data_IF_044620071534
#
_entry.id   IF_044620071534
#
_cell.length_a   1.000
_cell.length_b   1.000
_cell.length_c   1.000
_cell.angle_alpha   90.00
_cell.angle_beta   90.00
_cell.angle_gamma   90.00
#
_symmetry.space_group_name_H-M   'P 1'
#
loop_
_entity.id
_entity.type
_entity.pdbx_description
1 polymer ?
#
# COMPACT_ATOMS: atom_id res chain seq x y z
N UNK A 1 2.26 45.20 -24.85
CA UNK A 1 3.28 44.35 -24.44
C UNK A 1 2.23 43.89 -23.10
N UNK A 2 1.92 42.70 -23.22
CA UNK A 2 1.15 41.74 -22.13
C UNK A 2 1.71 40.72 -22.15
N UNK A 3 2.64 40.52 -21.43
CA UNK A 3 2.70 38.54 -20.69
C UNK A 3 2.48 38.47 -19.08
N UNK A 4 1.21 38.56 -18.81
CA UNK A 4 0.76 38.06 -17.41
C UNK A 4 0.97 36.27 -17.08
N UNK A 5 1.91 36.09 -16.05
CA UNK A 5 2.35 35.08 -16.16
C UNK A 5 1.08 34.13 -14.98
N UNK A 6 0.21 33.39 -15.48
CA UNK A 6 -0.68 32.46 -14.66
C UNK A 6 0.47 31.29 -13.91
N UNK A 7 -0.02 31.68 -12.26
CA UNK A 7 0.40 31.22 -11.19
C UNK A 7 -0.63 29.95 -11.10
N UNK A 8 -0.20 28.62 -10.51
CA UNK A 8 -1.20 27.70 -9.91
C UNK A 8 -1.12 26.51 -11.24
N UNK A 9 -0.56 25.68 -10.53
CA UNK A 9 -0.74 24.25 -10.71
C UNK A 9 -0.52 23.29 -9.82
N UNK A 10 -1.03 23.48 -8.60
CA UNK A 10 -1.45 22.25 -7.40
C UNK A 10 -0.32 21.26 -7.31
N UNK A 11 0.24 20.73 -6.48
CA UNK A 11 1.01 20.07 -5.64
C UNK A 11 -0.24 19.17 -5.20
N UNK A 12 0.34 17.95 -6.27
CA UNK A 12 0.24 16.31 -6.12
C UNK A 12 0.55 16.36 -5.25
N UNK A 13 0.01 16.26 -4.16
CA UNK A 13 0.47 15.30 -2.59
C UNK A 13 -0.24 13.44 -3.16
N UNK A 14 0.97 13.28 -3.53
CA UNK A 14 1.03 11.77 -4.38
C UNK A 14 0.63 10.88 -3.17
N UNK A 15 -1.01 11.12 -3.12
CA UNK A 15 -1.38 9.57 -2.53
C UNK A 15 -1.10 8.70 -3.72
N UNK A 16 0.17 7.89 -2.73
CA UNK A 16 0.61 6.62 -3.57
C UNK A 16 -0.29 5.44 -3.19
N UNK A 17 -1.19 5.56 -4.68
CA UNK A 17 -2.23 3.88 -4.37
C UNK A 17 -1.25 2.87 -4.66
N UNK A 18 -1.37 2.13 -4.14
CA UNK A 18 -0.42 0.65 -4.27
C UNK A 18 -1.07 -0.21 -4.70
N UNK A 19 -1.01 -0.16 -6.20
CA UNK A 19 -1.88 -1.36 -6.70
C UNK A 19 -1.37 -2.74 -6.09
N UNK A 20 -2.25 -3.14 -5.48
CA UNK A 20 -2.10 -4.61 -4.98
C UNK A 20 -2.34 -5.66 -5.63
N UNK A 21 -3.05 -4.92 -6.81
CA UNK A 21 -3.22 -6.79 -8.04
C UNK A 21 -2.37 -7.21 -8.74
N UNK A 22 -1.05 -6.66 -8.58
CA UNK A 22 -0.04 -6.67 -10.20
C UNK A 22 1.26 -7.91 -9.48
N UNK A 23 1.16 -8.34 -8.77
CA UNK A 23 2.38 -9.37 -7.66
C UNK A 23 2.31 -9.23 -5.87
N UNK A 24 0.90 -8.71 -5.19
CA UNK A 24 1.20 -9.03 -3.93
C UNK A 24 0.53 -10.06 -3.20
N UNK A 25 0.87 -11.00 -2.55
CA UNK A 25 0.37 -12.02 -1.37
C UNK A 25 -0.41 -11.05 -0.57
N UNK A 26 -1.86 -11.18 -0.59
CA UNK A 26 -2.70 -10.69 -0.02
C UNK A 26 -3.56 -12.10 1.23
N UNK A 27 -3.57 -12.31 2.30
CA UNK A 27 -4.41 -13.33 2.95
C UNK A 27 -4.98 -12.24 4.00
N UNK A 28 -6.24 -12.74 4.47
CA UNK A 28 -7.33 -12.61 5.68
C UNK A 28 -7.56 -13.28 6.87
N UNK A 29 -7.34 -13.34 7.84
CA UNK A 29 -7.69 -13.90 9.10
C UNK A 29 -8.99 -13.46 9.78
N UNK A 30 -9.69 -14.87 10.60
CA UNK A 30 -10.85 -14.58 10.90
C UNK A 30 -11.03 -13.08 12.58
N UNK A 31 -10.15 -13.08 12.75
CA UNK A 31 -9.88 -12.29 13.87
C UNK A 31 -9.90 -10.75 13.55
N UNK A 32 -10.53 -10.58 12.28
CA UNK A 32 -10.15 -9.32 11.31
C UNK A 32 -8.58 -8.23 10.91
N UNK A 33 -7.69 -9.18 10.93
CA UNK A 33 -5.88 -9.17 10.34
C UNK A 33 -6.39 -9.23 9.07
N UNK A 34 -5.42 -8.47 8.38
CA UNK A 34 -5.15 -8.65 7.08
C UNK A 34 -3.80 -8.72 6.94
N UNK A 35 -3.03 -9.55 5.92
CA UNK A 35 -1.52 -9.62 5.51
C UNK A 35 -1.76 -8.82 4.28
N UNK A 36 -1.18 -7.92 3.56
CA UNK A 36 -0.92 -7.52 2.76
C UNK A 36 0.70 -7.01 1.82
N UNK A 37 1.14 -7.25 0.84
CA UNK A 37 2.51 -6.89 0.25
C UNK A 37 2.37 -6.09 -0.17
N UNK A 38 3.61 -4.70 -0.88
CA UNK A 38 3.64 -4.26 -1.70
C UNK A 38 5.12 -4.19 -2.35
N UNK A 39 5.62 -4.87 -3.14
CA UNK A 39 6.85 -5.10 -3.47
C UNK A 39 7.57 -6.08 -2.43
N UNK A 40 8.66 -5.58 -2.09
CA UNK A 40 9.15 -5.89 -1.16
C UNK A 40 8.60 -6.14 0.42
N UNK A 41 7.83 -5.27 0.66
CA UNK A 41 7.39 -4.60 2.04
C UNK A 41 6.03 -5.23 2.32
N UNK A 42 5.83 -5.83 3.83
CA UNK A 42 4.53 -6.92 4.35
C UNK A 42 4.24 -5.70 4.99
N UNK A 43 2.61 -5.34 4.95
CA UNK A 43 2.26 -5.32 5.78
C UNK A 43 0.96 -5.76 6.81
N UNK A 44 0.77 -5.73 7.73
CA UNK A 44 -0.41 -6.08 8.69
C UNK A 44 -1.74 -4.71 8.55
N UNK A 45 -2.36 -4.92 8.31
CA UNK A 45 -3.84 -4.00 8.15
C UNK A 45 -4.94 -4.23 9.06
N UNK A 46 -5.29 -3.93 9.94
CA UNK A 46 -6.75 -4.06 10.79
C UNK A 46 -8.29 -3.21 9.79
N UNK A 47 -8.42 -4.77 9.55
CA UNK A 47 -9.90 -4.56 8.71
C UNK A 47 -11.00 -3.48 9.82
N UNK A 48 -10.60 -3.37 11.19
CA UNK A 48 -11.82 -2.53 11.23
C UNK A 48 -11.69 -0.66 11.35
N UNK A 49 -10.11 -0.57 11.20
CA UNK A 49 -10.05 0.82 11.21
C UNK A 49 -9.54 1.13 9.84
N UNK A 50 -9.33 -0.12 9.35
CA UNK A 50 -8.19 0.26 7.55
C UNK A 50 -6.78 0.44 8.09
N UNK A 51 -5.80 0.75 8.97
CA UNK A 51 -4.82 1.11 9.64
C UNK A 51 -3.83 0.00 8.86
N UNK A 52 -3.03 0.58 7.98
CA UNK A 52 -1.91 -0.66 7.72
C UNK A 52 0.07 -0.24 8.80
N UNK A 53 0.00 -1.28 9.00
CA UNK A 53 1.46 -1.16 9.41
C UNK A 53 2.37 -1.95 9.05
N UNK A 54 3.50 -1.85 9.29
CA UNK A 54 4.61 -2.20 8.49
C UNK A 54 5.10 -3.20 8.91
N UNK A 55 5.06 -4.34 8.90
CA UNK A 55 5.71 -5.88 9.68
C UNK A 55 7.01 -6.29 9.14
N UNK A 56 7.75 -6.48 7.82
CA UNK A 56 8.59 -6.96 7.50
C UNK A 56 9.10 -6.57 6.15
N UNK A 57 10.13 -6.33 5.81
CA UNK A 57 10.80 -6.72 4.45
C UNK A 57 10.94 -8.11 4.00
N UNK A 58 10.92 -8.48 3.01
CA UNK A 58 11.61 -9.71 1.81
C UNK A 58 12.78 -9.31 1.63
N UNK A 59 13.50 -10.35 1.18
CA UNK A 59 14.40 -10.03 -0.50
C UNK A 59 13.89 -10.65 -1.39
N UNK A 60 12.80 -9.78 -2.51
CA UNK A 60 12.59 -9.64 -3.77
C UNK A 60 10.59 -9.17 -3.91
N UNK A 61 10.25 -9.61 -4.38
CA UNK A 61 8.62 -9.32 -4.68
C UNK A 61 8.09 -10.78 -3.87
N UNK A 62 7.08 -10.68 -3.04
CA UNK A 62 6.08 -11.45 -2.26
C UNK A 62 5.26 -11.72 -3.35
N UNK A 63 5.70 -13.42 -3.20
CA UNK A 63 4.67 -13.75 -4.10
C UNK A 63 3.09 -14.93 -3.95
N UNK A 64 3.08 -14.57 -2.40
CA UNK A 64 1.66 -15.26 -1.71
C UNK A 64 2.60 -14.67 -0.30
N UNK A 65 1.22 -14.60 0.57
CA UNK A 65 1.05 -14.67 2.02
C UNK A 65 0.11 -15.57 2.63
N UNK A 66 0.46 -16.19 3.94
CA UNK A 66 -0.86 -16.96 5.10
C UNK A 66 -0.53 -16.66 6.04
N UNK A 67 -1.30 -16.62 6.68
CA UNK A 67 -1.52 -16.96 7.74
C UNK A 67 -1.31 -18.00 8.66
N UNK A 68 -0.68 -18.48 9.55
CA UNK A 68 -0.58 -19.93 10.26
C UNK A 68 -2.22 -20.12 11.31
N UNK A 69 -2.67 -21.10 10.71
CA UNK A 69 -3.91 -21.70 11.56
C UNK A 69 -3.65 -22.92 12.74
#
# INVERSE_FOLDING_TARGET
MPHAHPLQGQSQRAESEEDIGRTNGFDIAPNGEALAASGARVYRIDLGTGRARLVGLVPGSVTGLAFRH
#
